data_IF_808429958581
#
_entry.id   IF_808429958581
#
_cell.length_a   1.000
_cell.length_b   1.000
_cell.length_c   1.000
_cell.angle_alpha   90.00
_cell.angle_beta   90.00
_cell.angle_gamma   90.00
#
_symmetry.space_group_name_H-M   'P 1'
#
loop_
_entity.id
_entity.type
_entity.pdbx_description
1 polymer ?
#
# COMPACT_ATOMS: atom_id res chain seq x y z
N UNK A 1 21.10 -12.66 -73.71
CA UNK A 1 19.84 -13.40 -73.76
C UNK A 1 19.86 -14.86 -72.97
N UNK A 2 19.44 -14.61 -71.79
CA UNK A 2 18.75 -13.89 -70.44
C UNK A 2 19.14 -14.17 -69.36
N UNK A 3 19.49 -13.35 -68.54
CA UNK A 3 19.68 -12.94 -66.79
C UNK A 3 18.29 -13.69 -66.13
N UNK A 4 18.07 -15.24 -65.92
CA UNK A 4 16.85 -14.91 -64.97
C UNK A 4 17.57 -14.96 -63.43
N UNK A 5 17.73 -13.69 -62.99
CA UNK A 5 17.61 -13.94 -61.74
C UNK A 5 16.54 -14.37 -60.76
N UNK A 6 16.35 -15.63 -59.89
CA UNK A 6 15.86 -15.87 -59.37
C UNK A 6 15.97 -14.74 -58.10
N UNK A 7 14.67 -13.86 -57.66
CA UNK A 7 14.48 -13.40 -56.65
C UNK A 7 14.00 -14.22 -55.87
N UNK A 8 15.10 -14.73 -54.61
CA UNK A 8 14.63 -15.86 -53.64
C UNK A 8 13.98 -14.22 -52.63
N UNK A 9 13.15 -14.06 -52.86
CA UNK A 9 12.51 -12.88 -51.61
C UNK A 9 12.80 -13.59 -50.31
N UNK A 10 13.14 -13.31 -49.14
CA UNK A 10 13.69 -13.66 -47.81
C UNK A 10 12.70 -14.25 -47.25
N UNK A 11 12.94 -15.89 -47.21
CA UNK A 11 11.64 -16.18 -46.10
C UNK A 11 11.48 -15.58 -44.82
N UNK A 12 10.00 -15.11 -44.79
CA UNK A 12 9.49 -13.52 -43.44
C UNK A 12 10.21 -14.95 -42.34
N UNK A 13 10.55 -14.74 -41.76
CA UNK A 13 11.18 -15.76 -40.47
C UNK A 13 10.06 -15.87 -39.43
N UNK A 14 9.05 -16.50 -39.75
CA UNK A 14 7.71 -16.73 -38.50
C UNK A 14 8.06 -16.46 -37.01
N UNK A 15 9.39 -16.50 -37.10
CA UNK A 15 9.86 -16.65 -35.51
C UNK A 15 9.68 -15.12 -35.12
N UNK A 16 10.15 -14.11 -35.93
CA UNK A 16 9.71 -12.47 -35.42
C UNK A 16 8.62 -11.94 -35.14
N UNK A 17 7.49 -12.83 -36.26
CA UNK A 17 6.60 -12.11 -35.82
C UNK A 17 5.68 -12.64 -34.76
N UNK A 18 6.05 -14.18 -34.00
CA UNK A 18 5.14 -14.88 -32.70
C UNK A 18 6.15 -13.94 -31.54
N UNK A 19 7.42 -13.14 -31.94
CA UNK A 19 8.21 -12.41 -30.98
C UNK A 19 7.57 -11.03 -30.86
N UNK A 20 6.96 -10.57 -31.72
CA UNK A 20 6.29 -9.04 -31.91
C UNK A 20 5.02 -9.50 -31.21
N UNK A 21 4.09 -10.15 -31.51
CA UNK A 21 2.77 -11.11 -30.51
C UNK A 21 3.38 -11.06 -29.06
N UNK A 22 4.34 -11.56 -28.37
CA UNK A 22 4.64 -12.10 -26.93
C UNK A 22 4.81 -10.93 -26.78
N UNK A 23 6.06 -10.01 -27.03
CA UNK A 23 6.02 -8.31 -26.48
C UNK A 23 5.20 -7.85 -26.76
N UNK A 24 4.20 -7.65 -27.15
CA UNK A 24 2.89 -6.85 -27.50
C UNK A 24 1.69 -7.04 -26.16
N UNK A 25 1.67 -8.61 -26.19
CA UNK A 25 1.01 -9.66 -25.31
C UNK A 25 1.78 -8.60 -23.99
N UNK A 26 2.85 -9.01 -23.63
CA UNK A 26 3.62 -8.67 -22.10
C UNK A 26 3.64 -7.52 -21.89
N UNK A 27 3.30 -6.39 -23.14
CA UNK A 27 3.45 -4.99 -22.62
C UNK A 27 1.98 -4.62 -22.36
N UNK A 28 1.26 -5.62 -22.82
CA UNK A 28 -0.56 -5.51 -22.21
C UNK A 28 -0.43 -5.34 -20.74
N UNK A 29 0.15 -6.57 -20.57
CA UNK A 29 0.12 -7.03 -19.00
C UNK A 29 1.02 -6.35 -17.99
N UNK A 30 1.78 -5.61 -18.44
CA UNK A 30 3.04 -4.96 -17.49
C UNK A 30 2.16 -3.31 -17.48
N UNK A 31 1.54 -2.87 -18.31
CA UNK A 31 0.78 -2.05 -18.28
C UNK A 31 -0.65 -1.57 -17.35
N UNK A 32 -1.36 -3.11 -17.32
CA UNK A 32 -2.85 -3.55 -16.61
C UNK A 32 -1.70 -3.44 -15.49
N UNK A 33 -0.51 -3.85 -14.99
CA UNK A 33 0.09 -4.70 -13.61
C UNK A 33 0.15 -3.14 -12.94
N UNK A 34 1.02 -2.34 -13.98
CA UNK A 34 1.45 -0.72 -12.86
C UNK A 34 0.49 0.25 -12.86
N UNK A 35 -1.08 -0.10 -13.88
CA UNK A 35 -1.82 0.92 -13.15
C UNK A 35 -2.67 0.66 -12.07
N UNK A 36 -2.92 -0.82 -11.33
CA UNK A 36 -3.67 -1.63 -10.42
C UNK A 36 -2.61 -1.74 -9.91
N UNK A 37 -1.24 -1.74 -9.81
CA UNK A 37 -0.08 -1.98 -8.48
C UNK A 37 0.23 -0.51 -8.04
N UNK A 38 0.18 0.80 -8.88
CA UNK A 38 0.30 1.98 -8.34
C UNK A 38 -1.31 2.52 -7.50
N UNK A 39 -2.28 2.20 -7.90
CA UNK A 39 -3.42 2.35 -8.08
C UNK A 39 -3.61 1.11 -6.12
N UNK A 40 -2.99 0.46 -5.64
CA UNK A 40 -2.81 -0.47 -4.39
C UNK A 40 -2.04 0.20 -3.45
N UNK A 41 -1.01 0.43 -3.98
CA UNK A 41 0.06 1.69 -3.67
C UNK A 41 -0.36 2.70 -3.18
N UNK A 42 -1.57 4.00 -4.06
CA UNK A 42 -1.61 4.33 -3.60
C UNK A 42 -2.88 4.87 -2.45
N UNK A 43 -3.41 3.60 -2.30
CA UNK A 43 -4.91 3.08 -1.30
C UNK A 43 -4.25 2.52 -0.07
N UNK A 44 -2.86 2.12 -0.25
CA UNK A 44 -2.17 1.47 1.32
C UNK A 44 -1.27 2.77 1.47
N UNK A 45 -1.02 3.82 1.05
CA UNK A 45 -0.40 5.27 1.21
C UNK A 45 -1.46 6.23 1.63
N UNK A 46 -2.72 6.11 1.39
CA UNK A 46 -3.99 7.16 2.02
C UNK A 46 -4.04 6.16 3.34
N UNK A 47 -4.59 5.09 3.34
CA UNK A 47 -5.10 4.43 4.74
C UNK A 47 -3.71 4.59 5.79
N UNK A 48 -2.16 4.63 5.29
CA UNK A 48 -1.40 4.63 6.18
C UNK A 48 -1.38 6.25 7.03
N UNK A 49 -1.58 7.25 5.98
CA UNK A 49 -2.18 8.65 6.31
C UNK A 49 -3.46 8.85 7.59
N UNK A 50 -4.20 8.14 7.17
CA UNK A 50 -5.42 8.04 7.87
C UNK A 50 -5.34 7.26 9.33
N UNK A 51 -4.84 6.37 9.20
CA UNK A 51 -4.04 5.78 10.73
C UNK A 51 -3.13 6.54 11.50
N UNK A 52 -2.40 6.93 10.79
CA UNK A 52 -1.64 8.48 11.54
C UNK A 52 -2.21 9.48 11.95
N UNK A 53 -3.49 9.48 11.15
CA UNK A 53 -4.53 10.50 11.87
C UNK A 53 -5.40 10.30 13.06
N UNK A 54 -4.89 9.10 13.18
CA UNK A 54 -6.05 8.43 13.48
C UNK A 54 -5.04 8.05 15.08
N UNK A 55 -3.99 7.79 15.17
CA UNK A 55 -3.12 8.04 16.15
C UNK A 55 -2.59 9.10 16.86
N UNK A 56 -2.54 10.09 15.95
CA UNK A 56 -2.53 11.89 16.20
C UNK A 56 -3.52 12.10 17.39
N UNK A 57 -4.98 12.01 16.58
CA UNK A 57 -5.85 11.69 17.78
C UNK A 57 -5.92 11.41 19.09
N UNK A 58 -5.54 10.38 19.07
CA UNK A 58 -5.41 9.59 20.43
C UNK A 58 -4.13 10.06 21.12
N UNK A 59 -3.49 10.25 20.27
CA UNK A 59 -2.26 10.97 21.51
C UNK A 59 -2.68 12.38 21.61
N UNK A 60 -3.51 13.19 21.23
CA UNK A 60 -3.91 14.40 21.20
C UNK A 60 -4.83 14.31 22.68
N UNK A 61 -6.13 13.17 22.45
CA UNK A 61 -6.55 13.16 23.73
C UNK A 61 -6.00 12.39 25.13
N UNK A 62 -4.97 11.16 24.87
CA UNK A 62 -4.22 10.98 25.47
C UNK A 62 -3.70 12.33 26.84
N UNK A 63 -3.02 13.05 26.16
CA UNK A 63 -2.34 14.34 26.58
C UNK A 63 -3.16 14.99 27.29
N UNK A 64 -4.60 15.14 26.85
CA UNK A 64 -6.02 15.87 27.22
C UNK A 64 -5.98 15.14 29.03
N UNK A 65 -6.34 14.51 28.57
CA UNK A 65 -6.75 13.19 29.87
C UNK A 65 -5.56 13.15 30.89
N UNK A 66 -4.27 13.37 30.67
CA UNK A 66 -3.15 13.56 31.82
C UNK A 66 -3.18 14.84 32.37
N UNK A 67 -3.69 15.77 31.38
CA UNK A 67 -3.71 17.33 31.98
C UNK A 67 -4.64 17.72 32.60
N UNK A 68 -5.89 16.76 32.57
CA UNK A 68 -7.09 16.81 33.38
C UNK A 68 -6.99 15.81 34.64
N UNK A 69 -6.27 14.80 34.49
CA UNK A 69 -5.88 13.95 35.70
C UNK A 69 -5.02 15.26 36.98
N UNK A 70 -4.12 15.55 36.23
CA UNK A 70 -2.82 16.21 37.23
C UNK A 70 -3.96 17.06 37.44
N UNK A 71 -4.83 18.05 36.90
CA UNK A 71 -5.76 18.98 37.54
C UNK A 71 -6.64 18.42 38.49
N UNK A 72 -6.76 17.67 38.48
CA UNK A 72 -7.79 16.91 39.31
C UNK A 72 -7.04 16.62 40.63
N UNK A 73 -5.74 16.46 40.23
CA UNK A 73 -4.81 15.73 41.95
C UNK A 73 -4.44 17.19 42.41
N UNK A 74 -4.33 18.14 41.70
CA UNK A 74 -4.54 19.49 42.26
C UNK A 74 -5.22 20.07 42.78
N UNK A 75 -6.26 20.05 42.35
CA UNK A 75 -7.75 20.36 43.54
C UNK A 75 -8.06 19.79 44.43
N UNK A 76 -7.46 18.46 44.36
CA UNK A 76 -7.80 17.76 45.93
C UNK A 76 -6.71 17.98 46.61
N UNK A 77 -5.53 18.25 46.43
CA UNK A 77 -4.66 18.82 47.50
C UNK A 77 -4.96 20.18 47.64
N UNK A 78 -5.45 21.19 47.05
CA UNK A 78 -6.33 22.29 47.54
C UNK A 78 -7.06 22.18 48.35
N UNK A 79 -8.42 21.27 48.14
CA UNK A 79 -9.33 21.17 49.04
C UNK A 79 -8.99 21.20 50.12
N UNK A 80 -7.80 19.84 50.56
CA UNK A 80 -7.46 19.09 51.77
C UNK A 80 -6.96 20.68 52.59
N UNK A 81 -5.60 21.14 51.59
CA UNK A 81 -5.93 22.41 52.77
C UNK A 81 -6.54 23.58 53.13
N UNK A 82 -7.78 23.32 52.69
CA UNK A 82 -8.89 24.56 52.83
C UNK A 82 -9.77 24.58 54.03
N UNK A 83 -10.51 25.10 55.13
CA UNK A 83 -11.47 24.76 55.57
C UNK A 83 -12.63 23.86 55.25
N UNK A 84 -13.20 22.81 55.79
CA UNK A 84 -14.49 22.39 55.68
C UNK A 84 -15.64 23.79 55.34
N UNK A 85 -15.99 24.10 53.77
CA UNK A 85 -16.59 24.85 53.52
C UNK A 85 -17.32 25.02 52.09
N UNK A 86 -18.12 26.17 51.59
CA UNK A 86 -17.59 26.35 49.97
C UNK A 86 -17.31 26.30 48.47
N UNK A 87 -15.77 26.78 49.37
CA UNK A 87 -14.78 27.06 48.88
C UNK A 87 -14.26 25.53 48.62
N UNK A 88 -13.85 24.43 49.24
CA UNK A 88 -13.21 22.92 49.32
C UNK A 88 -14.74 22.04 48.37
N UNK A 89 -15.84 22.36 48.45
CA UNK A 89 -16.37 21.48 47.98
C UNK A 89 -16.90 22.21 46.43
N UNK A 90 -16.31 23.18 46.58
CA UNK A 90 -16.56 24.01 44.93
C UNK A 90 -15.17 22.91 44.04
N UNK A 91 -13.86 22.98 44.38
CA UNK A 91 -12.63 21.94 44.47
C UNK A 91 -12.94 20.74 44.44
N UNK A 92 -13.62 19.74 45.00
CA UNK A 92 -14.04 18.55 45.08
C UNK A 92 -15.12 18.39 43.60
N UNK A 93 -16.02 19.18 43.41
CA UNK A 93 -16.37 19.15 42.67
C UNK A 93 -16.25 19.70 41.15
N UNK A 94 -14.96 20.24 40.81
CA UNK A 94 -14.75 20.18 39.73
C UNK A 94 -13.58 19.09 38.96
N UNK A 95 -12.78 19.06 40.49
CA UNK A 95 -12.32 17.54 40.40
C UNK A 95 -12.83 16.33 39.93
N UNK A 96 -14.09 15.80 40.42
CA UNK A 96 -15.11 15.39 39.93
C UNK A 96 -15.31 15.32 38.32
N UNK A 97 -15.75 16.10 38.23
CA UNK A 97 -16.18 16.54 36.87
C UNK A 97 -14.56 16.26 36.00
N UNK A 98 -13.81 16.86 35.94
CA UNK A 98 -12.58 16.41 35.01
C UNK A 98 -11.61 14.73 35.35
N UNK A 99 -12.42 14.27 36.20
CA UNK A 99 -12.42 12.44 36.12
C UNK A 99 -13.50 11.97 35.29
N UNK A 100 -14.58 12.68 35.48
CA UNK A 100 -15.62 12.41 34.47
C UNK A 100 -15.08 12.79 33.18
N UNK A 101 -14.61 13.84 32.57
CA UNK A 101 -13.91 14.07 31.13
C UNK A 101 -12.90 13.20 30.96
N UNK A 102 -12.16 12.38 32.15
CA UNK A 102 -10.92 11.47 31.58
C UNK A 102 -11.77 10.39 31.42
N UNK A 103 -13.21 9.49 32.38
CA UNK A 103 -13.71 8.43 31.89
C UNK A 103 -13.79 8.12 30.19
N UNK A 104 -14.51 9.67 29.85
CA UNK A 104 -15.16 9.72 28.82
C UNK A 104 -13.81 9.43 27.73
N UNK A 105 -12.65 10.30 27.77
CA UNK A 105 -11.31 10.10 27.21
C UNK A 105 -10.71 8.66 27.07
N UNK A 106 -11.08 8.39 27.68
CA UNK A 106 -10.42 6.77 27.93
C UNK A 106 -11.23 5.81 27.12
N UNK A 107 -12.60 5.73 27.10
CA UNK A 107 -13.84 5.44 25.99
C UNK A 107 -13.32 5.88 24.54
N UNK A 108 -13.45 7.00 24.18
CA UNK A 108 -12.72 7.95 22.66
C UNK A 108 -11.96 7.08 22.56
N UNK A 109 -10.69 7.02 22.99
CA UNK A 109 -9.05 6.61 22.85
C UNK A 109 -9.68 4.93 22.63
N UNK A 110 -10.21 4.28 22.89
CA UNK A 110 -10.54 2.44 22.41
C UNK A 110 -11.14 2.80 21.24
N UNK A 111 -12.17 3.33 20.91
CA UNK A 111 -12.87 3.39 19.60
C UNK A 111 -11.95 4.29 18.53
N UNK A 112 -10.88 5.19 18.84
CA UNK A 112 -10.16 5.86 17.86
C UNK A 112 -8.83 4.78 17.75
N UNK A 113 -8.60 4.03 18.49
CA UNK A 113 -7.63 2.93 18.54
C UNK A 113 -7.76 1.96 17.53
N UNK A 114 -9.17 1.23 17.71
CA UNK A 114 -10.02 0.28 17.01
C UNK A 114 -10.11 0.59 15.60
N UNK A 115 -10.09 1.85 15.36
CA UNK A 115 -10.37 2.23 13.71
C UNK A 115 -9.12 2.29 13.13
N UNK A 116 -7.92 2.86 14.08
CA UNK A 116 -6.72 3.02 13.83
C UNK A 116 -6.05 1.89 12.96
N UNK A 117 -6.78 0.57 13.78
CA UNK A 117 -5.67 -0.97 13.42
C UNK A 117 -6.87 -1.45 12.42
N UNK A 118 -8.06 -0.95 12.93
CA UNK A 118 -8.90 -1.36 10.93
C UNK A 118 -8.63 -0.63 10.17
N UNK A 119 -7.66 0.16 9.79
CA UNK A 119 -7.31 0.72 8.92
C UNK A 119 -6.06 -0.04 8.13
N UNK A 120 -5.13 0.09 9.20
CA UNK A 120 -3.63 -0.33 9.13
C UNK A 120 -3.70 -1.99 8.25
N UNK A 121 -5.00 -2.46 8.96
CA UNK A 121 -5.32 -4.11 8.07
C UNK A 121 -5.40 -3.60 6.88
N UNK A 122 -6.62 -2.07 6.40
CA UNK A 122 -6.62 -2.16 4.97
C UNK A 122 -5.46 -2.34 4.44
N UNK A 123 -4.64 -1.44 4.90
CA UNK A 123 -3.33 -1.25 4.23
C UNK A 123 -2.53 -2.38 4.17
N UNK A 124 -2.18 -3.06 5.15
CA UNK A 124 -1.83 -4.29 4.96
C UNK A 124 -2.37 -5.38 3.58
N UNK A 125 -3.60 -5.56 3.25
CA UNK A 125 -4.34 -5.96 2.31
C UNK A 125 -3.62 -5.37 1.12
N UNK A 126 -3.80 -4.02 0.92
CA UNK A 126 -3.61 -3.07 -0.32
C UNK A 126 -1.85 -3.06 -0.82
N UNK A 127 -1.01 -3.16 0.43
CA UNK A 127 0.17 -3.40 0.27
C UNK A 127 0.53 -5.11 -0.54
N UNK A 128 0.26 -5.99 -0.19
CA UNK A 128 -0.05 -7.34 -0.71
C UNK A 128 -0.56 -7.22 -2.06
N UNK A 129 -1.45 -6.65 -2.42
CA UNK A 129 -1.72 -6.76 -3.57
C UNK A 129 -0.99 -5.49 -4.47
N UNK A 130 -0.37 -4.33 -4.20
CA UNK A 130 1.10 -3.64 -4.43
C UNK A 130 2.19 -4.37 -4.66
N UNK A 131 2.11 -5.07 -3.76
CA UNK A 131 3.57 -5.40 -4.24
C UNK A 131 3.44 -6.75 -5.11
N UNK A 132 2.57 -7.56 -5.38
CA UNK A 132 2.42 -8.84 -6.31
C UNK A 132 2.60 -8.17 -7.67
N UNK A 133 1.72 -7.06 -7.73
CA UNK A 133 1.67 -6.39 -8.84
C UNK A 133 3.06 -5.40 -9.73
N UNK A 134 3.96 -4.91 -8.36
CA UNK A 134 5.13 -4.43 -8.38
C UNK A 134 6.17 -5.59 -8.98
N UNK A 135 6.20 -6.64 -8.76
CA UNK A 135 7.18 -8.11 -8.90
C UNK A 135 6.53 -8.35 -10.79
N UNK A 136 5.21 -8.57 -10.80
CA UNK A 136 4.82 -8.63 -12.35
C UNK A 136 5.16 -8.29 -13.14
N UNK A 137 5.25 -6.86 -12.98
CA UNK A 137 6.07 -5.66 -13.98
C UNK A 137 7.14 -5.28 -14.40
N UNK A 138 8.10 -5.76 -12.94
CA UNK A 138 9.16 -5.99 -13.33
C UNK A 138 10.09 -7.45 -13.67
N UNK A 139 9.13 -8.54 -13.93
CA UNK A 139 9.62 -9.76 -14.38
C UNK A 139 8.93 -9.37 -16.29
N UNK A 140 7.93 -8.63 -16.42
CA UNK A 140 7.45 -8.45 -17.97
C UNK A 140 8.13 -7.53 -18.35
N UNK A 141 8.81 -6.51 -17.59
CA UNK A 141 9.87 -5.55 -18.12
C UNK A 141 10.99 -6.01 -18.83
N UNK A 142 11.44 -7.33 -17.93
CA UNK A 142 13.01 -8.08 -18.51
C UNK A 142 12.15 -8.99 -19.76
N UNK A 143 11.26 -9.30 -19.91
CA UNK A 143 10.86 -10.25 -20.78
C UNK A 143 10.64 -9.17 -22.21
N UNK A 144 10.31 -8.43 -22.39
CA UNK A 144 9.96 -7.11 -23.14
C UNK A 144 11.53 -6.73 -23.70
N UNK A 145 12.33 -6.02 -22.61
CA UNK A 145 14.03 -5.84 -22.77
C UNK A 145 14.82 -7.30 -23.95
N UNK A 146 14.30 -8.11 -22.87
CA UNK A 146 15.04 -9.25 -23.98
C UNK A 146 14.73 -9.85 -25.05
N UNK A 147 12.83 -9.47 -25.39
CA UNK A 147 12.49 -9.39 -27.07
C UNK A 147 13.15 -8.86 -27.55
N UNK A 148 12.80 -7.53 -27.32
CA UNK A 148 14.09 -6.08 -28.19
C UNK A 148 15.27 -6.69 -28.37
N UNK A 149 16.07 -7.01 -27.68
CA UNK A 149 17.17 -7.85 -27.81
C UNK A 149 17.24 -8.65 -28.47
N UNK A 150 16.74 -9.70 -28.42
CA UNK A 150 16.51 -11.14 -29.05
C UNK A 150 16.04 -10.40 -31.27
N UNK A 151 15.60 -9.70 -31.40
CA UNK A 151 14.62 -8.60 -32.95
C UNK A 151 16.09 -7.89 -33.15
N UNK A 152 16.69 -7.82 -32.45
CA UNK A 152 17.95 -6.56 -33.05
C UNK A 152 19.26 -7.58 -33.18
N UNK A 153 19.55 -8.29 -32.62
CA UNK A 153 20.98 -9.74 -32.53
C UNK A 153 20.02 -10.84 -33.16
N UNK A 154 19.25 -11.04 -33.90
CA UNK A 154 18.12 -12.08 -34.59
C UNK A 154 18.70 -13.10 -33.93
N UNK A 155 18.81 -13.27 -32.63
CA UNK A 155 19.12 -14.87 -31.95
C UNK A 155 17.78 -15.36 -31.03
N UNK A 156 17.46 -16.34 -31.77
CA UNK A 156 16.21 -16.98 -30.93
C UNK A 156 16.55 -17.33 -29.47
N UNK A 157 17.69 -17.51 -28.99
CA UNK A 157 17.87 -18.65 -27.96
C UNK A 157 17.58 -16.87 -27.13
N UNK A 158 17.75 -15.81 -27.34
CA UNK A 158 17.31 -14.50 -26.30
C UNK A 158 15.92 -14.88 -26.20
N UNK A 159 15.34 -14.77 -27.15
CA UNK A 159 13.94 -14.55 -27.49
C UNK A 159 13.17 -16.01 -26.15
N UNK A 160 13.83 -16.75 -26.19
CA UNK A 160 13.14 -17.96 -25.49
C UNK A 160 13.37 -17.94 -24.11
N UNK A 161 14.47 -16.91 -23.69
CA UNK A 161 14.80 -16.15 -22.31
C UNK A 161 13.89 -15.02 -21.85
N UNK A 162 13.64 -14.12 -23.00
CA UNK A 162 12.50 -13.35 -22.39
C UNK A 162 11.03 -14.24 -22.24
N UNK A 163 10.63 -14.92 -23.11
CA UNK A 163 9.46 -15.54 -22.84
C UNK A 163 9.14 -16.57 -21.87
N UNK A 164 10.46 -17.00 -21.04
CA UNK A 164 10.42 -18.14 -19.64
C UNK A 164 10.16 -16.49 -18.79
N UNK A 165 10.83 -15.84 -18.33
CA UNK A 165 10.75 -14.15 -18.00
C UNK A 165 9.53 -13.69 -17.66
N UNK A 166 8.47 -13.56 -18.98
CA UNK A 166 7.58 -13.10 -19.43
C UNK A 166 6.42 -14.33 -18.77
N UNK A 167 6.96 -15.65 -18.81
CA UNK A 167 5.80 -16.38 -17.93
C UNK A 167 5.92 -16.22 -16.66
N UNK A 168 6.76 -15.78 -16.01
CA UNK A 168 6.86 -16.11 -14.56
C UNK A 168 5.97 -14.43 -14.19
N UNK A 169 6.16 -13.45 -14.69
CA UNK A 169 5.47 -12.53 -14.63
C UNK A 169 4.41 -12.18 -14.94
N UNK A 170 3.80 -13.15 -16.13
CA UNK A 170 2.09 -13.09 -15.99
C UNK A 170 1.29 -14.60 -15.31
N UNK A 171 2.50 -14.82 -13.93
CA UNK A 171 1.55 -16.03 -13.24
C UNK A 171 1.51 -14.77 -11.50
N UNK A 172 2.70 -13.95 -12.14
CA UNK A 172 2.30 -12.68 -10.47
C UNK A 172 1.79 -12.01 -10.70
N UNK A 173 0.98 -11.65 -12.60
CA UNK A 173 0.11 -10.89 -12.89
C UNK A 173 -0.94 -11.21 -12.25
N UNK A 174 -1.30 -12.68 -12.70
CA UNK A 174 -2.66 -13.25 -12.20
C UNK A 174 -3.05 -13.62 -10.79
N UNK A 175 -1.16 -13.88 -10.12
CA UNK A 175 -1.48 -14.18 -8.66
C UNK A 175 -1.58 -12.69 -7.73
N UNK A 176 -1.32 -11.55 -8.31
CA UNK A 176 -1.96 -10.09 -8.20
C UNK A 176 -3.37 -9.90 -8.24
N UNK A 177 -3.64 -10.32 -9.20
CA UNK A 177 -5.44 -10.49 -9.66
C UNK A 177 -6.26 -11.23 -8.29
N UNK A 178 -6.37 -12.55 -8.53
CA UNK A 178 -6.89 -13.36 -7.22
C UNK A 178 -6.39 -13.77 -5.98
N UNK A 179 -5.26 -13.30 -5.52
CA UNK A 179 -4.41 -13.42 -4.00
C UNK A 179 -4.38 -14.55 -3.65
N UNK A 180 -3.91 -15.65 -4.82
CA UNK A 180 -4.06 -17.22 -4.73
C UNK A 180 -2.85 -17.66 -3.60
N UNK A 181 -1.88 -17.11 -3.34
CA UNK A 181 -0.88 -17.55 -2.38
C UNK A 181 -0.75 -16.10 -1.13
#
# INVERSE_FOLDING_TARGET
MSDEKTSTAPKKETWLNWLAVTTILFSTCATISTFRGGGHSSKAMMAQVEASDFWAQYQSKSIKQYIYGTQADLLDLRAQELPAGAMADAYRAKAERDRKDMARYETDKKEIAEKAHAIEAQRSENQRHGGRFGLAVVFLQMAIMLSALAAILKKKPLWLAGVLSGLVGVIYFADGFFVLF
#
